data_IF_711932355920
#
_entry.id   IF_711932355920
#
_cell.length_a   1.000
_cell.length_b   1.000
_cell.length_c   1.000
_cell.angle_alpha   90.00
_cell.angle_beta   90.00
_cell.angle_gamma   90.00
#
_symmetry.space_group_name_H-M   'P 1'
#
loop_
_entity.id
_entity.type
_entity.pdbx_description
1 polymer ?
#
# COMPACT_ATOMS: atom_id res chain seq x y z
N UNK A 1 -16.60 -19.49 -5.11
CA UNK A 1 -17.35 -19.52 -6.15
C UNK A 1 -17.98 -18.46 -6.37
N UNK A 2 -18.61 -18.02 -7.07
CA UNK A 2 -19.04 -17.05 -7.36
C UNK A 2 -20.06 -16.76 -9.29
N UNK A 3 -21.23 -15.98 -9.13
CA UNK A 3 -22.34 -16.09 -9.99
C UNK A 3 -22.27 -14.72 -11.01
N UNK A 4 -21.95 -14.64 -11.90
CA UNK A 4 -22.09 -13.89 -13.21
C UNK A 4 -22.94 -12.95 -13.41
N UNK A 5 -23.21 -11.82 -13.96
CA UNK A 5 -24.27 -10.96 -14.30
C UNK A 5 -24.90 -11.93 -15.50
N UNK A 6 -24.20 -12.68 -16.43
CA UNK A 6 -24.90 -13.19 -17.38
C UNK A 6 -25.66 -14.81 -17.08
N UNK A 7 -25.63 -15.17 -15.65
CA UNK A 7 -25.98 -15.97 -15.20
C UNK A 7 -24.95 -17.69 -15.43
N UNK A 8 -23.68 -17.27 -15.34
CA UNK A 8 -22.55 -18.64 -15.59
C UNK A 8 -22.40 -18.36 -13.78
N UNK A 9 -22.92 -19.62 -13.46
CA UNK A 9 -21.53 -19.91 -11.92
C UNK A 9 -20.04 -20.56 -12.70
N UNK A 10 -19.41 -20.15 -11.93
CA UNK A 10 -17.86 -20.17 -12.20
C UNK A 10 -17.48 -20.75 -10.08
N UNK A 11 -16.50 -21.98 -10.60
CA UNK A 11 -16.14 -22.29 -9.73
C UNK A 11 -14.79 -22.59 -9.63
N UNK A 12 -14.02 -23.37 -8.40
CA UNK A 12 -12.68 -23.73 -8.49
C UNK A 12 -12.89 -25.31 -7.73
N UNK A 13 -12.11 -26.27 -8.39
CA UNK A 13 -12.00 -27.27 -7.45
C UNK A 13 -10.51 -28.07 -8.09
N UNK A 14 -9.64 -27.60 -7.08
CA UNK A 14 -8.04 -27.74 -7.59
C UNK A 14 -7.41 -26.47 -8.21
N UNK A 15 -6.78 -27.27 -9.03
CA UNK A 15 -6.11 -26.41 -10.28
C UNK A 15 -7.27 -26.30 -11.62
N UNK A 16 -8.37 -26.94 -11.76
CA UNK A 16 -9.23 -26.19 -12.40
C UNK A 16 -10.46 -25.34 -11.99
N UNK A 17 -10.62 -24.67 -12.93
CA UNK A 17 -11.57 -23.54 -12.56
C UNK A 17 -12.87 -23.96 -14.00
N UNK A 18 -14.09 -23.61 -13.46
CA UNK A 18 -15.71 -24.31 -14.02
C UNK A 18 -16.15 -23.06 -14.10
N UNK A 19 -16.97 -23.16 -15.59
CA UNK A 19 -17.71 -22.34 -16.07
C UNK A 19 -19.01 -23.00 -16.32
N UNK A 20 -20.13 -22.96 -15.66
CA UNK A 20 -21.36 -23.62 -16.10
C UNK A 20 -22.85 -23.10 -15.95
N UNK A 21 -23.22 -22.67 -17.54
CA UNK A 21 -24.84 -22.15 -17.05
C UNK A 21 -25.43 -22.62 -16.72
N UNK A 22 -26.34 -21.51 -16.06
CA UNK A 22 -27.18 -21.90 -14.72
C UNK A 22 -28.59 -21.92 -15.57
N UNK A 23 -28.85 -21.72 -17.19
CA UNK A 23 -29.90 -21.93 -17.37
C UNK A 23 -29.82 -23.78 -18.72
N UNK A 24 -28.25 -23.89 -18.90
CA UNK A 24 -28.02 -25.08 -19.31
C UNK A 24 -26.86 -25.45 -18.79
N UNK A 25 -27.17 -26.46 -17.21
CA UNK A 25 -26.13 -26.72 -16.44
C UNK A 25 -25.38 -27.90 -16.94
N UNK A 26 -25.85 -28.83 -18.31
CA UNK A 26 -25.01 -29.81 -18.92
C UNK A 26 -23.99 -29.46 -19.83
N UNK A 27 -24.05 -28.21 -19.85
CA UNK A 27 -22.80 -26.93 -20.60
C UNK A 27 -21.75 -27.02 -19.79
N UNK A 28 -20.43 -27.84 -19.08
CA UNK A 28 -19.84 -27.33 -18.23
C UNK A 28 -18.70 -26.80 -18.95
N UNK A 29 -18.10 -25.95 -19.05
CA UNK A 29 -16.43 -25.59 -19.70
C UNK A 29 -15.31 -25.55 -18.27
N UNK A 30 -14.45 -26.21 -18.32
CA UNK A 30 -13.48 -26.76 -18.07
C UNK A 30 -12.02 -25.54 -18.15
N UNK A 31 -11.18 -25.01 -17.53
CA UNK A 31 -10.03 -24.21 -17.67
C UNK A 31 -8.95 -24.56 -16.76
N UNK A 32 -7.78 -24.71 -17.13
CA UNK A 32 -6.24 -24.77 -16.33
C UNK A 32 -5.74 -23.62 -15.92
N UNK A 33 -5.55 -23.52 -14.61
CA UNK A 33 -5.57 -22.67 -13.99
C UNK A 33 -3.94 -23.00 -13.46
N UNK A 34 -3.05 -21.95 -13.77
CA UNK A 34 -0.95 -22.39 -13.43
C UNK A 34 -1.15 -23.09 -12.24
N UNK A 35 -0.26 -24.07 -11.89
CA UNK A 35 -0.29 -25.15 -11.05
C UNK A 35 0.04 -24.40 -9.96
N UNK A 36 0.52 -23.09 -10.13
CA UNK A 36 1.22 -22.05 -8.18
C UNK A 36 -0.04 -21.79 -7.67
N UNK A 37 -0.92 -21.76 -8.37
CA UNK A 37 -2.31 -21.22 -8.00
C UNK A 37 -3.25 -22.32 -6.75
N UNK A 38 -2.49 -24.05 -7.47
CA UNK A 38 -3.29 -25.18 -6.72
C UNK A 38 -2.44 -25.13 -5.14
N UNK A 39 -1.39 -24.79 -5.09
CA UNK A 39 -0.68 -25.13 -3.94
C UNK A 39 -0.73 -24.57 -2.94
N UNK A 40 -1.87 -23.50 -2.03
CA UNK A 40 -2.01 -22.91 -1.39
C UNK A 40 -3.47 -22.81 -1.54
N UNK A 41 -4.64 -23.27 -2.70
CA UNK A 41 -5.89 -22.96 -2.55
C UNK A 41 -6.40 -21.81 -2.96
N UNK A 42 -7.42 -21.54 -3.49
CA UNK A 42 -8.12 -20.64 -3.59
C UNK A 42 -9.32 -19.78 -2.62
N UNK A 43 -9.17 -19.14 -2.42
CA UNK A 43 -10.00 -18.33 -1.08
C UNK A 43 -11.55 -17.42 -2.05
N UNK A 44 -11.41 -17.07 -3.00
CA UNK A 44 -12.54 -16.30 -3.80
C UNK A 44 -12.00 -16.09 -5.37
N UNK A 45 -12.98 -16.32 -5.78
CA UNK A 45 -13.03 -15.83 -7.63
C UNK A 45 -14.07 -14.51 -7.58
N UNK A 46 -14.12 -13.68 -8.26
CA UNK A 46 -14.94 -12.75 -8.64
C UNK A 46 -15.10 -12.13 -9.82
N UNK A 47 -15.61 -12.71 -10.61
CA UNK A 47 -15.62 -11.88 -12.04
C UNK A 47 -16.21 -10.45 -12.27
N UNK A 48 -14.88 -9.47 -13.10
CA UNK A 48 -14.97 -8.64 -12.85
C UNK A 48 -16.05 -8.10 -14.18
N UNK A 49 -16.68 -6.22 -14.35
CA UNK A 49 -17.76 -6.19 -14.99
C UNK A 49 -16.41 -6.33 -16.62
N UNK A 50 -15.09 -6.75 -16.61
CA UNK A 50 -14.36 -6.69 -17.69
C UNK A 50 -14.25 -8.23 -18.10
N UNK A 51 -13.63 -8.63 -19.20
CA UNK A 51 -13.56 -9.74 -19.78
C UNK A 51 -12.57 -10.99 -18.50
N UNK A 52 -12.05 -10.28 -17.45
CA UNK A 52 -11.52 -10.87 -16.57
C UNK A 52 -12.17 -12.00 -15.03
N UNK A 53 -11.32 -12.75 -15.03
CA UNK A 53 -11.87 -13.39 -13.50
C UNK A 53 -10.58 -12.75 -12.52
N UNK A 54 -10.57 -12.54 -11.39
CA UNK A 54 -9.54 -12.49 -10.37
C UNK A 54 -9.95 -13.35 -9.29
N UNK A 55 -8.69 -13.60 -8.88
CA UNK A 55 -8.80 -15.25 -8.07
C UNK A 55 -7.75 -14.76 -7.12
N UNK A 56 -8.12 -14.82 -5.82
CA UNK A 56 -7.72 -14.22 -4.60
C UNK A 56 -7.07 -16.29 -4.03
N UNK A 57 -5.60 -15.93 -3.50
CA UNK A 57 -5.10 -17.40 -2.89
C UNK A 57 -4.69 -16.82 -1.44
N UNK A 58 -4.67 -18.11 -0.84
CA UNK A 58 -4.20 -18.42 0.22
C UNK A 58 -2.32 -18.51 0.24
N UNK A 59 -2.20 -17.95 -0.35
CA UNK A 59 -0.29 -17.43 -0.41
C UNK A 59 0.51 -17.63 -1.17
N UNK A 60 -0.35 -16.81 -2.52
CA UNK A 60 0.34 -16.88 -3.91
C UNK A 60 -0.09 -15.43 -4.50
N UNK A 61 -0.82 -14.60 -3.91
CA UNK A 61 -1.62 -13.13 -4.25
C UNK A 61 -2.83 -13.46 -4.90
N UNK A 62 -2.97 -12.63 -6.08
CA UNK A 62 -4.35 -12.08 -6.56
C UNK A 62 -3.47 -13.02 -7.99
N UNK A 63 -4.53 -13.61 -8.78
CA UNK A 63 -4.62 -13.86 -10.14
C UNK A 63 -5.61 -13.13 -10.69
N UNK A 64 -5.23 -12.61 -12.07
CA UNK A 64 -6.34 -12.13 -13.11
C UNK A 64 -6.16 -12.66 -14.63
N UNK A 65 -7.17 -13.81 -14.65
CA UNK A 65 -7.00 -15.00 -15.41
C UNK A 65 -8.48 -13.90 -16.87
N UNK A 66 -7.80 -14.16 -18.21
CA UNK A 66 -8.34 -13.61 -19.26
C UNK A 66 -9.08 -14.71 -19.69
N UNK A 67 -10.65 -15.16 -19.89
CA UNK A 67 -11.22 -16.42 -20.45
C UNK A 67 -10.78 -16.68 -22.20
N UNK A 68 -10.94 -15.13 -22.78
CA UNK A 68 -10.64 -15.48 -24.00
C UNK A 68 -9.51 -15.75 -24.79
N UNK A 69 -8.43 -15.50 -24.03
CA UNK A 69 -6.76 -15.30 -23.86
C UNK A 69 -6.21 -16.42 -23.57
N UNK A 70 -7.13 -17.36 -22.55
CA UNK A 70 -6.18 -18.24 -21.40
C UNK A 70 -5.25 -17.67 -20.56
N UNK A 71 -4.62 -16.52 -20.82
CA UNK A 71 -4.05 -16.02 -19.94
C UNK A 71 -4.10 -15.70 -18.27
N UNK A 72 -2.68 -15.90 -17.90
CA UNK A 72 -2.91 -15.40 -16.34
C UNK A 72 -1.92 -14.27 -15.78
N UNK A 73 -2.63 -13.06 -15.45
CA UNK A 73 -1.17 -12.63 -14.78
C UNK A 73 -1.16 -12.58 -13.04
N UNK A 74 -0.21 -12.65 -12.75
CA UNK A 74 -0.07 -12.54 -11.19
C UNK A 74 0.56 -11.43 -10.36
N UNK A 75 -0.27 -10.74 -9.33
CA UNK A 75 0.41 -9.91 -8.34
C UNK A 75 0.88 -10.10 -7.46
N UNK A 76 1.77 -9.81 -6.90
CA UNK A 76 2.58 -10.40 -5.57
C UNK A 76 3.18 -8.90 -4.84
N UNK A 77 2.83 -9.21 -3.29
CA UNK A 77 3.58 -8.27 -2.91
C UNK A 77 4.85 -7.44 -3.51
N UNK A 78 6.01 -8.68 -3.94
CA UNK A 78 7.18 -8.45 -4.13
C UNK A 78 7.11 -7.44 -5.79
N UNK A 79 6.56 -7.34 -6.41
CA UNK A 79 6.44 -6.94 -7.63
C UNK A 79 5.06 -6.12 -7.79
N UNK A 80 4.02 -5.81 -7.58
CA UNK A 80 3.18 -4.73 -7.55
C UNK A 80 2.31 -4.53 -6.34
N UNK A 81 3.06 -4.42 -5.59
CA UNK A 81 2.47 -3.81 -4.08
C UNK A 81 1.39 -4.05 -3.16
N UNK A 82 0.82 -5.28 -3.80
CA UNK A 82 -0.13 -5.79 -3.31
C UNK A 82 0.47 -6.37 -1.86
N UNK A 83 -0.94 -6.20 -0.99
CA UNK A 83 -0.36 -6.01 0.93
C UNK A 83 0.51 -7.17 1.13
N UNK A 84 -0.38 -8.36 0.64
CA UNK A 84 -0.10 -9.80 1.11
C UNK A 84 -0.18 -10.54 0.04
N UNK A 85 0.61 -11.97 -0.25
CA UNK A 85 0.10 -13.03 -0.73
C UNK A 85 -1.03 -13.73 -0.04
N UNK A 86 -1.80 -13.74 0.78
CA UNK A 86 -2.57 -14.21 1.67
C UNK A 86 -3.84 -13.36 1.25
N UNK A 87 -4.50 -13.69 0.17
CA UNK A 87 -5.74 -12.74 -0.07
C UNK A 87 -6.98 -13.59 0.04
N UNK A 88 -8.14 -12.91 0.92
CA UNK A 88 -8.97 -13.52 1.58
C UNK A 88 -10.11 -13.69 0.34
N UNK A 89 -10.70 -11.88 0.73
CA UNK A 89 -12.20 -11.94 -0.39
C UNK A 89 -11.66 -11.06 -1.03
N UNK A 90 -12.97 -10.71 -2.61
CA UNK A 90 -12.57 -9.65 -3.34
C UNK A 90 -14.15 -9.48 -3.31
N UNK A 91 -14.05 -7.96 -3.57
CA UNK A 91 -15.20 -6.65 -3.29
C UNK A 91 -14.90 -6.24 -4.66
N UNK A 92 -15.82 -6.30 -5.86
CA UNK A 92 -15.94 -4.75 -6.78
C UNK A 92 -16.75 -3.76 -6.23
N UNK A 93 -16.17 -2.55 -6.65
CA UNK A 93 -16.57 -1.62 -6.13
C UNK A 93 -17.47 -1.09 -7.15
N UNK A 94 -18.19 0.53 -6.90
CA UNK A 94 -18.53 1.18 -7.77
C UNK A 94 -17.84 2.00 -8.69
N UNK A 95 -16.44 2.20 -8.28
CA UNK A 95 -15.35 3.13 -8.85
C UNK A 95 -14.69 1.97 -9.68
N UNK A 96 -14.94 1.63 -10.36
CA UNK A 96 -13.87 0.29 -10.87
C UNK A 96 -12.70 -0.08 -10.39
N UNK A 97 -12.68 -0.47 -8.93
CA UNK A 97 -11.57 -1.09 -7.78
C UNK A 97 -12.18 -2.52 -7.73
N UNK A 98 -11.19 -3.20 -7.50
CA UNK A 98 -11.62 -4.42 -6.66
C UNK A 98 -11.27 -4.23 -5.30
N UNK A 99 -11.63 -4.09 -4.04
CA UNK A 99 -11.31 -4.42 -2.79
C UNK A 99 -10.59 -5.70 -2.62
N UNK A 100 -9.90 -6.09 -1.78
CA UNK A 100 -9.28 -7.42 -1.67
C UNK A 100 -8.97 -7.01 0.06
N UNK A 101 -9.11 -8.19 0.68
CA UNK A 101 -8.84 -8.32 1.97
C UNK A 101 -7.89 -9.39 2.36
N UNK A 102 -6.86 -9.16 2.90
CA UNK A 102 -5.90 -9.86 3.48
C UNK A 102 -5.81 -10.11 4.84
N UNK A 103 -4.46 -10.62 5.28
CA UNK A 103 -3.94 -10.72 6.96
C UNK A 103 -3.43 -9.94 7.13
N UNK A 104 -3.02 -8.83 6.50
CA UNK A 104 -2.18 -7.31 6.89
C UNK A 104 -3.39 -6.45 6.28
N UNK A 105 -4.41 -6.36 5.98
CA UNK A 105 -5.64 -4.87 5.92
C UNK A 105 -6.29 -5.26 4.46
N UNK A 106 -6.33 -4.81 3.67
CA UNK A 106 -7.04 -4.03 2.37
C UNK A 106 -5.94 -3.58 1.27
N UNK A 107 -6.32 -3.97 0.59
CA UNK A 107 -6.29 -3.51 -0.81
C UNK A 107 -6.43 -2.91 -2.02
N UNK A 108 -6.78 -1.87 -2.46
CA UNK A 108 -7.91 -1.59 -3.68
C UNK A 108 -6.57 -1.76 -5.05
N UNK A 109 -7.49 -2.26 -5.76
CA UNK A 109 -6.96 -2.94 -7.39
C UNK A 109 -7.92 -1.80 -7.91
N UNK A 110 -7.12 -0.97 -9.27
CA UNK A 110 -7.90 -0.49 -9.78
C UNK A 110 -7.32 -0.62 -11.40
N UNK A 111 -8.93 -0.99 -11.63
CA UNK A 111 -9.16 -1.93 -12.95
C UNK A 111 -8.51 -0.84 -14.34
N UNK A 112 -8.43 -0.16 -14.18
CA UNK A 112 -8.26 0.95 -15.36
C UNK A 112 -6.30 1.36 -15.32
N UNK A 113 -6.62 1.85 -14.49
CA UNK A 113 -4.85 1.84 -13.72
C UNK A 113 -3.68 1.40 -13.99
N UNK A 114 -4.29 -0.08 -13.19
CA UNK A 114 -3.93 -1.54 -12.89
C UNK A 114 -2.49 -1.09 -11.64
N UNK A 115 -3.06 0.26 -11.13
CA UNK A 115 -2.24 0.50 -10.14
C UNK A 115 -3.08 -0.14 -8.21
N UNK A 116 -2.16 0.00 -7.68
CA UNK A 116 -2.38 -1.17 -6.36
C UNK A 116 -2.17 0.33 -5.23
N UNK A 117 -3.30 0.56 -4.45
CA UNK A 117 -3.14 1.06 -3.06
C UNK A 117 -3.59 0.27 -2.18
N UNK A 118 -2.34 0.07 -0.76
CA UNK A 118 -2.78 -0.75 0.66
C UNK A 118 -3.10 0.16 1.96
N UNK A 119 -4.28 -0.16 2.50
CA UNK A 119 -4.18 0.59 3.91
C UNK A 119 -4.18 -0.61 5.01
N UNK A 120 -3.38 -0.51 5.50
CA UNK A 120 -2.92 -1.71 6.78
C UNK A 120 -3.86 -1.74 7.72
N UNK A 121 -4.10 -2.65 9.07
CA UNK A 121 -4.82 -2.69 9.58
C UNK A 121 -5.09 -1.48 10.85
N UNK A 122 -3.83 -1.07 11.02
CA UNK A 122 -3.43 -0.23 12.01
C UNK A 122 -4.08 1.36 11.30
N UNK A 123 -4.42 1.57 10.37
CA UNK A 123 -4.03 2.45 9.41
C UNK A 123 -6.07 3.15 9.45
N UNK A 124 -6.91 2.83 10.62
CA UNK A 124 -7.98 2.85 10.32
C UNK A 124 -9.30 1.88 10.39
N UNK A 125 -8.53 0.64 10.33
CA UNK A 125 -9.52 -0.41 10.34
C UNK A 125 -9.87 -0.84 12.04
N UNK A 126 -10.99 -0.81 12.28
CA UNK A 126 -11.21 -1.34 13.75
C UNK A 126 -11.34 -3.01 14.10
N UNK A 127 -10.48 -3.47 13.38
CA UNK A 127 -10.33 -4.52 13.24
C UNK A 127 -8.60 -5.09 14.05
N UNK A 128 -8.53 -5.91 14.81
CA UNK A 128 -7.16 -6.87 15.13
C UNK A 128 -6.54 -7.97 14.49
N UNK A 129 -7.13 -8.24 13.27
CA UNK A 129 -6.88 -8.96 12.36
C UNK A 129 -8.16 -9.52 11.49
N UNK A 130 -7.88 -9.48 9.94
CA UNK A 130 -8.85 -10.24 9.02
C UNK A 130 -8.56 -11.29 8.91
N UNK A 131 -9.23 -12.45 8.84
CA UNK A 131 -9.03 -14.08 8.34
C UNK A 131 -9.65 -14.70 7.26
N UNK A 132 -9.12 -15.69 6.67
CA UNK A 132 -10.21 -15.96 5.93
C UNK A 132 -11.33 -16.66 6.15
N UNK A 133 -12.41 -16.69 5.87
CA UNK A 133 -13.83 -17.57 6.26
C UNK A 133 -14.36 -15.83 6.66
N UNK A 134 -13.98 -14.57 6.79
CA UNK A 134 -14.66 -13.54 7.32
C UNK A 134 -14.91 -12.79 5.89
N UNK A 135 -16.27 -12.63 6.08
CA UNK A 135 -17.28 -11.44 4.74
C UNK A 135 -16.35 -10.04 4.65
N UNK A 136 -16.49 -9.87 3.12
CA UNK A 136 -16.44 -8.27 2.87
C UNK A 136 -17.89 -8.07 1.97
N UNK A 137 -18.89 -7.08 1.99
CA UNK A 137 -20.20 -6.89 1.63
C UNK A 137 -20.42 -5.11 1.17
N UNK A 138 -20.72 -4.58 0.40
CA UNK A 138 -21.21 -3.21 0.38
C UNK A 138 -22.77 -3.65 0.41
N UNK A 139 -23.15 -2.53 0.88
CA UNK A 139 -24.99 -2.05 0.89
C UNK A 139 -24.82 -1.03 -0.52
N UNK A 140 -26.05 -1.52 -0.63
CA UNK A 140 -26.97 -0.11 -2.02
C UNK A 140 -26.62 1.23 -1.51
N UNK A 141 -26.13 1.64 -0.01
CA UNK A 141 -25.66 3.04 0.17
C UNK A 141 -24.17 2.88 0.04
N UNK A 142 -23.58 2.23 -0.32
CA UNK A 142 -21.74 2.10 -0.82
C UNK A 142 -21.41 1.85 0.47
N UNK A 143 -21.96 1.90 2.15
CA UNK A 143 -21.16 1.37 3.06
C UNK A 143 -20.72 -0.38 3.06
N UNK A 144 -19.24 -0.45 3.32
CA UNK A 144 -18.36 -1.28 3.01
C UNK A 144 -18.70 -1.94 4.40
N UNK A 145 -18.61 -3.08 4.06
CA UNK A 145 -18.81 -3.71 5.67
C UNK A 145 -17.35 -5.18 5.63
N UNK A 146 -16.71 -5.18 6.65
CA UNK A 146 -15.69 -5.91 6.42
C UNK A 146 -15.27 -6.54 8.17
N UNK A 147 -15.59 -8.51 7.91
CA UNK A 147 -15.40 -9.23 9.35
C UNK A 147 -14.21 -9.09 9.72
N UNK A 148 -13.79 -9.41 10.66
CA UNK A 148 -12.40 -9.94 11.28
C UNK A 148 -12.78 -10.06 12.74
N UNK A 149 -11.10 -10.21 13.35
CA UNK A 149 -11.42 -10.65 14.89
C UNK A 149 -11.21 -9.29 15.49
N UNK A 150 -12.06 -9.13 16.61
CA UNK A 150 -12.30 -8.43 17.33
C UNK A 150 -14.00 -7.55 16.75
N UNK A 151 -14.19 -7.94 16.10
CA UNK A 151 -16.10 -7.47 15.08
C UNK A 151 -15.76 -7.42 13.91
N UNK A 152 -16.20 -6.32 13.53
CA UNK A 152 -16.89 -5.44 11.87
C UNK A 152 -16.22 -4.42 11.98
N UNK A 153 -15.30 -3.90 10.68
CA UNK A 153 -15.56 -2.38 10.43
C UNK A 153 -16.20 -2.12 9.51
N UNK A 154 -16.62 -0.77 9.14
CA UNK A 154 -17.58 -0.49 7.95
C UNK A 154 -17.43 1.02 7.82
N UNK A 155 -16.87 1.30 6.56
CA UNK A 155 -16.82 2.50 6.34
C UNK A 155 -17.87 2.98 4.43
N UNK A 156 -17.90 4.00 4.71
CA UNK A 156 -17.91 4.46 3.00
C UNK A 156 -17.55 4.58 1.81
N UNK A 157 -17.60 3.84 0.67
CA UNK A 157 -16.54 3.61 -0.18
C UNK A 157 -15.90 4.74 -0.99
N UNK A 158 -17.06 6.02 -0.73
CA UNK A 158 -16.07 6.92 -0.38
C UNK A 158 -14.64 7.51 -0.17
N UNK A 159 -14.76 7.01 1.41
CA UNK A 159 -13.30 7.17 2.50
C UNK A 159 -12.08 6.34 1.29
N UNK A 160 -12.00 5.03 0.62
CA UNK A 160 -11.41 4.52 0.07
C UNK A 160 -10.56 5.46 -0.75
N UNK A 161 -11.07 6.34 -1.53
CA UNK A 161 -10.36 7.27 -2.30
C UNK A 161 -10.45 8.93 -2.05
N UNK A 162 -10.33 8.72 -0.39
CA UNK A 162 -9.77 10.28 0.09
C UNK A 162 -8.41 10.42 -0.08
N UNK A 163 -7.92 11.28 -0.77
CA UNK A 163 -6.94 11.94 -0.68
C UNK A 163 -6.59 12.79 0.56
N UNK A 164 -5.55 12.65 1.53
CA UNK A 164 -4.58 13.59 2.11
C UNK A 164 -3.88 14.19 1.60
N UNK A 165 -3.56 15.42 2.29
CA UNK A 165 -3.02 16.92 1.98
C UNK A 165 -1.81 16.01 2.47
N UNK A 166 -0.69 16.06 1.15
CA UNK A 166 0.54 16.19 1.18
C UNK A 166 1.27 15.96 2.45
N UNK A 167 1.89 15.40 2.91
CA UNK A 167 2.81 15.68 4.28
C UNK A 167 3.60 16.94 3.90
N UNK A 168 4.24 17.97 4.88
CA UNK A 168 5.22 18.67 4.54
C UNK A 168 6.46 18.28 5.59
N UNK A 169 7.42 18.71 5.15
CA UNK A 169 8.87 17.85 5.56
C UNK A 169 9.31 19.53 6.39
N UNK A 170 9.90 19.72 7.62
CA UNK A 170 10.25 20.16 8.33
C UNK A 170 11.51 20.09 8.84
N UNK A 171 12.69 20.62 8.63
CA UNK A 171 13.96 20.44 9.84
C UNK A 171 13.35 21.02 11.27
N UNK A 172 13.94 19.86 12.10
CA UNK A 172 13.40 19.78 13.53
C UNK A 172 14.50 20.57 14.56
N UNK A 173 16.20 19.90 13.61
CA UNK A 173 17.05 20.36 14.51
C UNK A 173 18.53 20.02 14.15
N UNK A 174 19.26 20.50 14.61
CA UNK A 174 20.56 21.19 13.73
C UNK A 174 21.80 20.73 15.16
N UNK A 175 22.36 19.90 14.75
CA UNK A 175 23.68 19.66 15.87
C UNK A 175 24.82 20.10 14.70
N UNK A 176 25.47 20.33 15.50
CA UNK A 176 27.20 20.94 14.82
C UNK A 176 28.35 20.54 15.86
N UNK A 177 29.20 19.62 15.28
CA UNK A 177 30.32 18.60 16.10
C UNK A 177 29.65 18.08 17.58
N UNK A 178 28.71 17.38 17.35
CA UNK A 178 27.72 16.65 17.98
C UNK A 178 26.63 17.41 19.04
N UNK A 179 27.05 18.96 18.97
CA UNK A 179 26.13 19.89 20.03
C UNK A 179 24.95 20.18 19.29
N UNK A 180 23.53 20.29 19.92
CA UNK A 180 22.52 20.51 19.71
C UNK A 180 23.00 22.27 19.34
N UNK A 181 22.28 23.07 18.40
CA UNK A 181 22.41 24.12 17.89
C UNK A 181 20.57 24.88 18.53
N UNK A 182 20.54 26.22 19.20
CA UNK A 182 19.44 26.68 19.58
C UNK A 182 19.47 28.24 19.06
N UNK A 183 18.18 29.04 18.62
CA UNK A 183 18.84 30.26 19.06
C UNK A 183 18.91 31.07 19.74
N UNK A 184 19.00 30.42 21.16
CA UNK A 184 19.26 30.69 22.19
C UNK A 184 20.83 30.51 22.92
N UNK A 185 21.24 29.96 21.89
CA UNK A 185 22.75 29.42 22.32
C UNK A 185 24.08 30.62 22.08
N UNK A 186 25.02 30.80 22.70
CA UNK A 186 26.16 31.62 22.95
C UNK A 186 27.01 30.86 21.17
N UNK A 187 26.07 30.27 20.53
CA UNK A 187 26.92 30.62 19.02
C UNK A 187 26.73 30.92 18.36
N UNK A 188 25.48 31.55 18.33
CA UNK A 188 24.98 32.44 17.45
C UNK A 188 24.36 32.06 15.57
N UNK A 189 24.77 30.58 16.01
CA UNK A 189 24.86 29.75 14.27
C UNK A 189 23.06 30.09 14.19
N UNK A 190 22.09 29.65 15.22
CA UNK A 190 21.15 30.34 14.25
C UNK A 190 20.77 31.48 14.88
N UNK A 191 19.51 31.98 14.53
CA UNK A 191 19.21 33.39 14.63
C UNK A 191 17.48 33.65 14.91
N UNK A 192 16.86 32.59 14.22
CA UNK A 192 15.30 31.77 14.58
C UNK A 192 15.34 30.05 14.53
N UNK A 193 14.28 30.13 14.67
CA UNK A 193 13.80 28.39 14.56
C UNK A 193 14.22 27.75 13.35
N UNK A 194 14.66 26.58 13.35
CA UNK A 194 15.06 26.07 12.44
C UNK A 194 14.36 25.82 11.43
N UNK A 195 12.82 26.57 10.85
CA UNK A 195 12.12 26.22 9.85
C UNK A 195 12.01 27.29 9.48
N UNK A 196 12.23 28.26 9.78
CA UNK A 196 12.35 29.83 9.29
C UNK A 196 13.73 29.99 9.06
N UNK A 197 14.82 29.11 9.19
CA UNK A 197 16.43 29.72 8.64
C UNK A 197 16.70 29.46 7.42
N UNK A 198 17.18 30.51 6.53
CA UNK A 198 17.44 29.66 4.89
C UNK A 198 18.91 29.88 5.07
N UNK A 199 19.45 29.92 5.57
CA UNK A 199 21.08 30.24 5.43
C UNK A 199 21.80 29.58 6.99
N UNK A 200 22.39 28.74 7.10
CA UNK A 200 23.55 28.34 8.39
C UNK A 200 25.09 29.28 7.56
N UNK A 201 25.46 29.31 8.66
CA UNK A 201 26.99 30.03 8.31
C UNK A 201 27.96 29.44 9.41
N UNK A 202 28.35 28.11 8.80
CA UNK A 202 29.61 27.67 9.65
C UNK A 202 31.17 27.91 9.50
N UNK A 203 32.00 27.72 10.46
CA UNK A 203 33.43 28.03 10.48
C UNK A 203 33.97 26.66 10.19
N UNK A 204 35.33 26.49 9.52
CA UNK A 204 35.81 25.09 8.77
C UNK A 204 36.28 24.31 10.51
N UNK A 205 35.98 24.37 11.46
CA UNK A 205 36.13 23.84 12.68
C UNK A 205 34.37 23.30 12.98
N UNK A 206 33.74 23.55 12.47
CA UNK A 206 32.28 23.50 12.37
C UNK A 206 31.51 22.25 11.07
N UNK A 207 32.46 21.42 11.14
CA UNK A 207 32.36 20.57 10.06
C UNK A 207 31.56 19.27 9.71
N UNK A 208 31.09 18.87 11.07
CA UNK A 208 30.17 17.74 11.29
C UNK A 208 29.07 18.24 11.80
N UNK A 209 27.84 17.85 11.04
CA UNK A 209 26.58 18.17 10.73
C UNK A 209 25.87 17.18 10.81
N UNK A 210 24.51 16.97 12.07
CA UNK A 210 23.64 16.49 11.72
C UNK A 210 22.16 16.99 12.01
N UNK A 211 21.39 16.57 11.11
CA UNK A 211 19.80 17.50 10.31
C UNK A 211 19.24 16.28 10.84
N UNK A 212 18.45 16.83 11.55
CA UNK A 212 16.58 15.89 12.27
C UNK A 212 15.86 16.45 11.40
N UNK A 213 14.95 15.68 11.21
CA UNK A 213 13.92 16.62 9.85
C UNK A 213 12.26 15.43 10.54
N UNK A 214 11.74 16.35 10.08
CA UNK A 214 10.07 15.61 10.88
C UNK A 214 8.71 16.05 9.73
N UNK A 215 8.32 15.19 9.57
CA UNK A 215 7.32 15.10 8.27
C UNK A 215 5.93 15.42 9.17
N UNK A 216 4.83 16.25 8.87
CA UNK A 216 3.46 16.24 9.52
C UNK A 216 2.75 15.49 8.78
N UNK A 217 2.72 14.34 8.17
CA UNK A 217 2.21 12.70 8.13
C UNK A 217 2.05 12.15 9.73
N UNK A 218 -0.06 12.42 10.12
CA UNK A 218 0.19 11.85 11.16
C UNK A 218 -0.85 10.64 10.97
N UNK A 219 -0.80 10.40 9.75
CA UNK A 219 -1.90 9.47 8.94
C UNK A 219 -0.91 8.01 9.55
N UNK A 220 0.47 7.80 8.67
CA UNK A 220 1.15 6.85 8.27
C UNK A 220 1.91 7.44 8.97
N UNK A 221 2.41 6.83 10.65
CA UNK A 221 3.60 7.63 11.78
C UNK A 221 4.39 6.12 11.59
N UNK A 222 4.01 5.07 11.35
CA UNK A 222 4.33 3.69 11.89
C UNK A 222 5.30 2.83 10.65
N UNK A 223 4.37 3.19 9.23
CA UNK A 223 5.16 1.88 8.19
C UNK A 223 5.25 2.75 7.21
N UNK A 224 6.55 2.42 7.15
CA UNK A 224 7.31 2.97 5.64
C UNK A 224 7.26 3.98 4.84
N UNK A 225 7.27 5.41 6.08
CA UNK A 225 7.52 6.69 5.18
C UNK A 225 9.14 6.69 4.99
N UNK A 226 9.31 6.50 3.93
CA UNK A 226 10.65 6.59 3.22
C UNK A 226 11.03 8.53 2.99
N UNK A 227 11.99 8.65 3.04
CA UNK A 227 12.54 10.04 2.42
C UNK A 227 13.50 9.98 1.46
N UNK A 228 13.43 10.71 0.37
CA UNK A 228 14.38 11.17 -0.32
C UNK A 228 15.47 12.26 -0.11
N UNK A 229 16.72 12.65 0.04
CA UNK A 229 17.46 13.17 0.52
C UNK A 229 18.78 13.19 -0.25
N UNK A 230 19.66 14.49 -0.83
CA UNK A 230 20.79 14.86 -1.44
C UNK A 230 21.11 15.96 -0.78
N UNK A 231 22.55 16.20 -0.36
CA UNK A 231 22.96 17.40 0.19
C UNK A 231 23.90 17.97 -1.15
N UNK A 232 23.42 19.12 -2.02
CA UNK A 232 23.84 19.62 -3.07
C UNK A 232 25.45 19.63 -2.90
N UNK A 233 25.90 20.13 -3.56
CA UNK A 233 27.67 19.37 -3.37
C UNK A 233 28.52 18.82 -2.94
N UNK A 234 27.76 17.86 -1.81
CA UNK A 234 28.41 16.67 -1.43
C UNK A 234 28.17 15.12 -1.99
N UNK A 235 26.77 14.92 -2.17
CA UNK A 235 26.05 13.72 -2.63
C UNK A 235 25.76 14.04 -4.12
N UNK A 236 26.58 12.82 -4.61
CA UNK A 236 26.44 12.97 -6.40
C UNK A 236 24.79 12.30 -6.41
N UNK A 237 24.00 11.81 -5.66
CA UNK A 237 22.84 11.49 -6.45
C UNK A 237 22.25 11.50 -5.18
N UNK A 238 20.59 11.46 -5.24
CA UNK A 238 19.60 11.23 -4.36
C UNK A 238 19.52 10.00 -3.44
N UNK A 239 19.41 9.95 -2.70
CA UNK A 239 19.72 9.00 -1.88
C UNK A 239 18.12 8.31 -0.56
N UNK A 240 18.09 7.21 -0.78
CA UNK A 240 16.79 6.88 0.55
C UNK A 240 17.06 6.45 1.92
N UNK A 241 16.50 6.92 2.65
CA UNK A 241 16.59 6.56 3.99
C UNK A 241 15.15 6.54 4.69
N UNK A 242 14.57 5.98 5.75
CA UNK A 242 13.93 5.64 6.70
C UNK A 242 13.93 6.51 8.09
N UNK A 243 15.46 6.51 7.90
CA UNK A 243 15.95 7.56 9.22
C UNK A 243 15.45 9.55 8.99
N UNK A 244 15.06 9.52 10.39
CA UNK A 244 14.58 11.49 10.43
C UNK A 244 15.86 12.25 10.96
N UNK A 245 16.95 11.62 10.60
CA UNK A 245 18.05 12.20 10.92
C UNK A 245 19.48 11.57 9.82
N UNK A 246 19.99 12.83 9.43
CA UNK A 246 20.93 12.38 8.34
C UNK A 246 22.01 13.35 9.03
N UNK A 247 23.63 12.59 8.78
CA UNK A 247 24.55 12.54 9.18
C UNK A 247 25.65 13.12 8.58
N UNK A 248 26.24 14.49 8.21
CA UNK A 248 27.42 14.47 7.61
C UNK A 248 29.08 14.90 8.18
N UNK A 249 29.85 14.18 8.05
CA UNK A 249 31.42 14.52 8.70
C UNK A 249 32.52 15.09 7.92
N UNK A 250 32.96 15.69 7.90
CA UNK A 250 34.16 16.68 7.22
C UNK A 250 33.84 16.76 6.30
N UNK A 251 32.93 17.87 5.91
CA UNK A 251 32.34 18.58 4.71
C UNK A 251 33.64 19.89 4.46
N UNK A 252 33.96 19.78 3.39
CA UNK A 252 34.91 20.84 3.51
C UNK A 252 34.01 22.51 2.96
N UNK A 253 35.39 23.08 2.97
CA UNK A 253 34.11 24.41 2.93
C UNK A 253 33.77 24.96 1.64
N UNK A 254 32.60 24.64 1.21
CA UNK A 254 32.19 25.22 0.39
C UNK A 254 30.24 25.44 0.65
N UNK A 255 29.57 25.97 -0.21
CA UNK A 255 27.97 25.69 -0.30
C UNK A 255 27.39 24.88 -0.86
N UNK A 256 26.46 24.07 0.71
CA UNK A 256 25.64 22.93 0.13
C UNK A 256 23.99 23.25 0.01
#
# INVERSE_FOLDING_TARGET
FTIDPKGFLWLSAGTNLYSINLKHPEEVKSFSLPASIGQFGISKILKGNNQYLYIATLGSGLFCYNEQTQTCINYTPEQNQLLSNYCYNLLQTSTDNILITSDRGITLFNLTTESFRSIELDNGLSLSSIINGCGVWMCSDHTIFIGGTGGLSSFLEKDLNKEYPKPKLYFSSLSVNNARISPDDKSCILTEGLPFVREVNLNAAQNNLTIEFASSNYVDILNNTWYEYQLEGFDKQWSLTSQTSLKYTNLDPGDY
#
